data_IF_135001796884
#
_entry.id   IF_135001796884
#
_cell.length_a   1.000
_cell.length_b   1.000
_cell.length_c   1.000
_cell.angle_alpha   90.00
_cell.angle_beta   90.00
_cell.angle_gamma   90.00
#
_symmetry.space_group_name_H-M   'P 1'
#
loop_
_entity.id
_entity.type
_entity.pdbx_description
1 polymer ?
#
# COMPACT_ATOMS: atom_id res chain seq x y z
N UNK A 1 -17.51 4.90 -10.03
CA UNK A 1 -16.83 5.72 -10.13
C UNK A 1 -17.43 6.92 -11.57
N UNK A 2 -17.52 8.08 -11.40
CA UNK A 2 -18.56 9.00 -11.86
C UNK A 2 -17.72 9.48 -13.10
N UNK A 3 -16.55 9.97 -12.58
CA UNK A 3 -15.59 11.03 -13.43
C UNK A 3 -14.19 10.43 -13.98
N UNK A 4 -13.91 11.08 -14.55
CA UNK A 4 -12.45 10.20 -15.25
C UNK A 4 -11.56 10.19 -14.52
N UNK A 5 -11.07 10.65 -13.33
CA UNK A 5 -10.17 10.33 -12.21
C UNK A 5 -11.20 10.61 -10.93
N UNK A 6 -10.59 10.48 -9.76
CA UNK A 6 -10.62 10.59 -8.59
C UNK A 6 -10.03 9.89 -7.49
N UNK A 7 -9.80 11.31 -6.73
CA UNK A 7 -8.71 11.22 -5.61
C UNK A 7 -8.99 10.71 -3.89
N UNK A 8 -8.64 10.30 -3.33
CA UNK A 8 -9.23 10.01 -2.26
C UNK A 8 -8.05 9.67 -1.31
N UNK A 9 -7.82 10.49 0.05
CA UNK A 9 -7.23 10.32 0.66
C UNK A 9 -7.48 8.95 2.24
N UNK A 10 -6.50 8.24 2.62
CA UNK A 10 -6.92 7.34 3.78
C UNK A 10 -6.36 7.33 4.95
N UNK A 11 -6.64 6.98 5.94
CA UNK A 11 -6.16 7.12 7.19
C UNK A 11 -6.18 5.66 7.99
N UNK A 12 -5.18 4.89 7.88
CA UNK A 12 -5.62 3.59 8.60
C UNK A 12 -4.93 3.31 10.03
N UNK A 13 -5.67 3.13 10.96
CA UNK A 13 -5.51 2.97 12.34
C UNK A 13 -4.94 1.77 12.56
N UNK A 14 -5.80 0.75 11.80
CA UNK A 14 -5.19 -0.47 12.08
C UNK A 14 -4.58 -1.57 10.85
N UNK A 15 -4.04 -2.40 11.18
CA UNK A 15 -3.58 -3.52 10.13
C UNK A 15 -4.71 -3.80 8.95
N UNK A 16 -4.85 -3.51 7.59
CA UNK A 16 -5.60 -3.95 6.68
C UNK A 16 -5.03 -5.13 6.03
N UNK A 17 -5.57 -6.42 5.80
CA UNK A 17 -5.62 -7.55 5.24
C UNK A 17 -6.22 -7.23 3.52
N UNK A 18 -5.33 -6.34 2.71
CA UNK A 18 -6.18 -6.42 1.47
C UNK A 18 -6.38 -7.85 0.64
N UNK A 19 -7.24 -7.36 0.07
CA UNK A 19 -8.05 -9.00 -0.26
C UNK A 19 -7.02 -8.40 -2.49
N UNK A 20 -7.34 -10.07 -2.93
CA UNK A 20 -6.47 -10.03 -4.35
C UNK A 20 -7.44 -9.52 -5.18
N UNK A 21 -7.97 -8.44 -5.60
CA UNK A 21 -9.21 -8.25 -6.80
C UNK A 21 -8.23 -7.32 -8.04
N UNK A 22 -8.68 -7.81 -9.04
CA UNK A 22 -8.47 -6.78 -10.39
C UNK A 22 -9.72 -6.04 -10.10
N UNK A 23 -9.36 -4.54 -10.30
CA UNK A 23 -9.69 -3.84 -10.39
C UNK A 23 -9.78 -3.03 -11.67
N UNK A 24 -11.14 -2.64 -12.47
CA UNK A 24 -11.17 -1.92 -13.53
C UNK A 24 -10.35 -0.55 -14.01
N UNK A 25 -9.75 -0.06 -13.21
CA UNK A 25 -9.02 1.37 -13.06
C UNK A 25 -7.62 0.89 -12.88
N UNK A 26 -6.98 2.34 -13.81
CA UNK A 26 -5.79 2.28 -12.92
C UNK A 26 -5.53 2.95 -11.69
N UNK A 27 -4.73 2.95 -10.77
CA UNK A 27 -4.44 3.07 -9.73
C UNK A 27 -3.33 3.70 -9.30
N UNK A 28 -2.84 4.79 -8.75
CA UNK A 28 -1.97 5.66 -8.01
C UNK A 28 -1.89 5.24 -6.88
N UNK A 29 -0.79 4.67 -5.68
CA UNK A 29 -0.79 4.75 -4.65
C UNK A 29 0.40 5.64 -3.69
N UNK A 30 0.18 6.07 -3.37
CA UNK A 30 1.03 6.92 -2.86
C UNK A 30 1.07 7.03 -1.17
N UNK A 31 2.36 6.37 -0.67
CA UNK A 31 2.18 6.32 1.05
C UNK A 31 2.87 7.87 1.13
N UNK A 32 2.10 8.82 2.28
CA UNK A 32 2.39 9.75 2.92
C UNK A 32 2.40 9.72 4.20
N UNK A 33 2.55 8.90 4.79
CA UNK A 33 2.80 8.51 6.36
C UNK A 33 2.81 6.46 6.70
N UNK A 34 3.74 5.98 6.92
CA UNK A 34 4.15 5.14 7.26
C UNK A 34 4.50 4.02 6.03
N UNK A 35 3.97 2.76 5.82
CA UNK A 35 4.34 1.48 4.60
C UNK A 35 3.07 1.30 4.52
N UNK A 36 3.10 0.55 3.23
CA UNK A 36 2.09 -0.84 3.39
C UNK A 36 2.41 -1.41 2.64
N UNK A 37 2.05 -3.09 2.25
CA UNK A 37 2.19 -3.93 1.51
C UNK A 37 1.64 -3.86 -0.05
N UNK A 38 2.46 -4.28 -1.01
CA UNK A 38 1.90 -4.31 -2.44
C UNK A 38 1.96 -5.58 -3.29
N UNK A 39 1.07 -6.80 -3.05
CA UNK A 39 1.23 -7.97 -3.71
C UNK A 39 0.56 -7.97 -4.71
N UNK A 40 1.73 -7.73 -5.66
CA UNK A 40 1.48 -7.67 -7.33
C UNK A 40 2.54 -9.12 -7.94
N UNK A 41 1.47 -10.38 -8.88
CA UNK A 41 1.93 -11.31 -9.42
C UNK A 41 1.69 -11.94 -8.33
N UNK A 42 3.11 -12.32 -8.27
CA UNK A 42 4.23 -13.22 -7.14
C UNK A 42 5.05 -12.53 -6.06
N UNK A 43 4.88 -11.43 -6.40
CA UNK A 43 5.84 -10.32 -5.71
C UNK A 43 5.08 -9.49 -4.59
N UNK A 44 6.03 -9.23 -3.46
CA UNK A 44 5.27 -8.40 -2.34
C UNK A 44 6.07 -7.06 -2.22
N UNK A 45 6.06 -6.69 -2.65
CA UNK A 45 6.84 -5.27 -2.26
C UNK A 45 6.29 -4.28 -1.15
N UNK A 46 7.30 -4.04 -0.37
CA UNK A 46 7.01 -2.57 0.52
C UNK A 46 7.30 -1.57 -0.04
N UNK A 47 5.99 -0.65 0.22
CA UNK A 47 5.72 0.62 -0.55
C UNK A 47 6.30 1.58 0.48
N UNK A 48 7.02 2.32 0.52
CA UNK A 48 7.83 3.46 2.19
C UNK A 48 7.22 4.57 1.55
N UNK A 49 6.96 5.73 2.69
CA UNK A 49 6.69 7.09 2.65
C UNK A 49 7.72 7.96 1.48
N UNK A 50 6.62 8.62 1.04
CA UNK A 50 6.84 9.31 -0.39
C UNK A 50 6.89 8.68 -1.71
N UNK A 51 7.20 7.50 -1.76
CA UNK A 51 7.49 6.99 -2.98
C UNK A 51 5.47 6.51 -3.83
N UNK A 52 5.72 6.51 -5.32
CA UNK A 52 4.54 6.47 -5.50
C UNK A 52 4.85 5.20 -5.90
N UNK A 53 3.54 4.43 -6.65
CA UNK A 53 3.37 2.91 -7.62
C UNK A 53 2.00 2.93 -8.16
N UNK A 54 2.27 3.04 -9.66
CA UNK A 54 0.69 2.85 -10.02
C UNK A 54 0.82 1.43 -10.38
N UNK A 55 -0.43 0.75 -10.76
CA UNK A 55 -1.32 -0.15 -11.01
C UNK A 55 -2.12 -0.02 -12.10
N UNK A 56 -1.55 -0.55 -13.20
CA UNK A 56 -2.57 -0.68 -14.62
C UNK A 56 -3.85 -0.88 -14.24
N UNK A 57 -4.96 -0.76 -15.12
CA UNK A 57 -6.19 -1.17 -15.16
C UNK A 57 -5.97 -2.82 -15.47
N UNK A 58 -7.03 -3.42 -14.34
CA UNK A 58 -6.98 -4.81 -14.47
C UNK A 58 -5.98 -5.55 -13.84
N UNK A 59 -4.77 -4.92 -13.36
CA UNK A 59 -4.11 -5.21 -12.78
C UNK A 59 -4.29 -6.10 -11.44
N UNK A 60 -3.96 -7.61 -11.33
CA UNK A 60 -4.39 -8.05 -10.20
C UNK A 60 -3.74 -8.07 -8.81
N UNK A 61 -3.65 -7.31 -8.10
CA UNK A 61 -3.02 -6.91 -6.83
C UNK A 61 -3.68 -7.06 -5.37
N UNK A 62 -2.94 -6.96 -3.98
CA UNK A 62 -3.70 -6.88 -3.22
C UNK A 62 -2.49 -5.57 -2.35
N UNK A 63 -3.59 -4.96 -1.94
CA UNK A 63 -2.90 -3.98 -1.03
C UNK A 63 -3.17 -3.62 0.26
N UNK A 64 -2.18 -3.72 1.53
CA UNK A 64 -2.31 -3.84 2.47
C UNK A 64 -1.00 -2.77 3.39
N UNK A 65 -2.29 -1.99 3.84
CA UNK A 65 -1.81 -0.67 4.45
C UNK A 65 -1.16 -1.28 5.96
N UNK A 66 -0.21 -1.11 6.50
CA UNK A 66 0.20 -1.11 7.44
C UNK A 66 -0.43 -0.13 9.02
N UNK A 67 -0.39 -0.67 9.87
CA UNK A 67 -1.30 0.21 11.19
C UNK A 67 -0.35 1.44 10.96
N UNK A 68 -0.70 2.63 11.59
CA UNK A 68 -0.56 4.04 11.36
C UNK A 68 -0.37 4.76 10.28
N UNK A 69 -0.63 3.70 8.86
CA UNK A 69 -0.52 4.07 7.67
C UNK A 69 -1.11 5.22 7.41
N UNK A 70 -0.33 6.36 6.31
CA UNK A 70 -1.44 7.13 5.74
C UNK A 70 -1.22 6.80 4.13
N UNK A 71 -2.23 7.13 3.14
CA UNK A 71 -1.83 6.87 1.90
C UNK A 71 -3.18 7.58 1.00
N UNK A 72 -2.42 8.00 -0.28
CA UNK A 72 -3.51 8.74 -1.27
C UNK A 72 -3.53 7.77 -2.36
N UNK A 73 -4.93 7.41 -2.38
CA UNK A 73 -5.23 6.63 -4.02
C UNK A 73 -5.85 7.57 -5.00
N UNK A 74 -5.05 7.96 -6.28
CA UNK A 74 -5.88 8.01 -7.18
C UNK A 74 -6.58 6.80 -8.50
N UNK A 75 -8.01 7.14 -8.65
CA UNK A 75 -8.47 5.96 -9.44
C UNK A 75 -8.33 7.12 -10.77
N UNK A 76 -8.10 6.26 -12.23
CA UNK A 76 -8.24 6.41 -13.41
C UNK A 76 -9.06 5.84 -14.43
N UNK A 77 -10.18 6.29 -15.00
CA UNK A 77 -11.45 5.44 -15.81
C UNK A 77 -10.42 5.00 -16.93
N UNK A 78 -10.57 3.20 -17.06
CA UNK A 78 -10.12 3.37 -18.58
C UNK A 78 -10.48 3.96 -19.87
N UNK A 79 -11.56 5.09 -19.61
CA UNK A 79 -11.95 5.87 -20.37
C UNK A 79 -10.73 7.29 -21.17
N UNK A 80 -9.84 7.09 -19.83
CA UNK A 80 -9.05 8.21 -20.25
C UNK A 80 -7.32 7.20 -20.97
N UNK A 81 -6.52 8.30 -21.80
CA UNK A 81 -5.72 7.32 -21.70
C UNK A 81 -4.77 7.05 -20.18
N UNK A 82 -4.02 6.36 -20.12
CA UNK A 82 -2.94 6.34 -18.72
C UNK A 82 -1.81 5.04 -18.80
N UNK A 83 -0.96 5.16 -18.05
CA UNK A 83 0.14 4.16 -18.08
C UNK A 83 -0.36 2.51 -18.39
N UNK A 84 0.16 2.17 -19.37
CA UNK A 84 -0.49 0.32 -19.68
C UNK A 84 0.23 -0.26 -18.57
N UNK A 85 1.60 -0.18 -18.36
CA UNK A 85 2.53 -1.10 -17.55
C UNK A 85 2.22 -0.23 -15.69
N UNK A 86 2.20 -1.28 -15.06
CA UNK A 86 2.31 -1.11 -13.27
C UNK A 86 4.08 -1.14 -13.39
N UNK A 87 4.19 -1.04 -12.16
CA UNK A 87 5.44 0.02 -11.58
C UNK A 87 5.31 1.10 -10.49
N UNK A 88 6.25 1.52 -9.88
CA UNK A 88 7.26 2.64 -9.43
C UNK A 88 7.33 3.57 -10.41
N UNK A 89 6.69 4.91 -9.83
CA UNK A 89 6.37 5.87 -11.09
C UNK A 89 7.46 7.07 -10.28
N UNK A 90 7.93 7.72 -11.20
CA UNK A 90 8.73 8.87 -10.42
C UNK A 90 7.76 10.21 -10.58
N UNK A 91 7.45 10.93 -10.08
CA UNK A 91 6.77 11.99 -9.99
C UNK A 91 7.80 13.18 -10.63
N UNK A 92 6.93 14.08 -11.10
CA UNK A 92 7.46 14.90 -11.81
C UNK A 92 6.62 16.17 -10.54
N UNK A 93 7.79 17.13 -10.52
CA UNK A 93 7.53 18.11 -9.34
C UNK A 93 6.50 18.68 -9.07
N UNK A 94 5.68 19.12 -10.49
CA UNK A 94 4.17 19.96 -10.98
C UNK A 94 3.65 18.41 -10.22
N UNK A 95 3.45 17.18 -10.32
CA UNK A 95 2.88 16.16 -9.99
C UNK A 95 2.80 16.08 -8.41
N UNK A 96 4.04 16.00 -7.76
CA UNK A 96 3.99 16.19 -6.13
C UNK A 96 3.20 17.05 -5.61
N UNK A 97 3.24 18.82 -5.91
CA UNK A 97 2.72 19.75 -5.43
C UNK A 97 1.30 19.36 -6.19
N UNK A 98 0.96 19.16 -7.26
CA UNK A 98 -0.58 18.52 -7.38
C UNK A 98 -1.01 17.83 -6.04
N UNK A 99 -0.15 16.49 -5.68
CA UNK A 99 -0.96 15.83 -5.09
C UNK A 99 -0.58 16.13 -3.51
N UNK A 100 0.28 16.93 -3.45
CA UNK A 100 0.38 17.59 -1.80
C UNK A 100 -1.13 18.40 -1.84
N UNK A 101 -1.37 19.40 -2.38
CA UNK A 101 -2.01 20.14 -2.37
C UNK A 101 -3.33 19.37 -2.31
N UNK A 102 -3.80 18.07 -2.75
CA UNK A 102 -4.83 17.55 -2.63
C UNK A 102 -4.92 16.63 -1.14
N UNK A 103 -4.03 16.44 -0.66
CA UNK A 103 -3.96 15.97 0.84
C UNK A 103 -4.14 16.65 1.54
N UNK A 104 -4.01 18.05 1.24
CA UNK A 104 -4.55 18.74 2.35
C UNK A 104 -5.40 19.38 2.03
N UNK A 105 -6.35 19.06 1.29
CA UNK A 105 -7.81 20.06 0.30
C UNK A 105 -8.54 20.00 1.38
N UNK A 106 -8.87 20.91 1.67
CA UNK A 106 -10.30 21.47 2.72
C UNK A 106 -11.88 22.14 2.32
N UNK A 107 -11.84 22.29 0.65
CA UNK A 107 -12.77 22.90 0.24
C UNK A 107 -13.77 22.07 -0.08
N UNK A 108 -14.87 22.05 -0.86
CA UNK A 108 -15.77 21.30 -1.43
C UNK A 108 -14.94 20.55 -3.09
N UNK A 109 -15.09 19.11 -3.32
CA UNK A 109 -14.58 18.51 -4.20
C UNK A 109 -15.48 18.51 -5.38
N UNK A 110 -15.48 19.67 -5.79
CA UNK A 110 -16.40 20.24 -7.10
C UNK A 110 -15.78 19.75 -8.56
N UNK A 111 -16.14 18.53 -9.26
CA UNK A 111 -15.63 18.75 -10.57
C UNK A 111 -15.38 19.67 -11.35
N UNK A 112 -16.41 20.62 -11.21
CA UNK A 112 -16.51 21.87 -12.60
C UNK A 112 -15.59 22.96 -12.49
N UNK A 113 -15.34 22.95 -10.50
CA UNK A 113 -14.05 23.89 -9.75
C UNK A 113 -12.65 23.49 -10.14
N UNK A 114 -12.05 24.22 -8.82
CA UNK A 114 -10.63 24.00 -8.99
C UNK A 114 -9.85 22.71 -8.79
N UNK A 115 -10.92 22.03 -7.86
CA UNK A 115 -10.43 21.26 -7.56
C UNK A 115 -11.09 19.91 -8.88
N UNK A 116 -11.53 19.70 -10.00
CA UNK A 116 -11.27 18.82 -10.96
C UNK A 116 -10.91 19.38 -11.85
N UNK A 117 -10.14 20.62 -11.85
CA UNK A 117 -9.00 21.53 -12.69
C UNK A 117 -7.74 20.82 -12.40
N UNK A 118 -7.35 20.43 -11.10
CA UNK A 118 -6.06 20.15 -10.71
C UNK A 118 -6.27 18.58 -11.09
N UNK A 119 -7.17 17.78 -10.62
CA UNK A 119 -7.00 16.81 -11.34
C UNK A 119 -7.33 16.46 -12.72
N UNK A 120 -7.33 17.22 -13.64
CA UNK A 120 -7.26 17.06 -15.04
C UNK A 120 -5.49 17.35 -15.19
N UNK A 121 -5.52 18.54 -14.66
CA UNK A 121 -3.61 18.19 -14.75
C UNK A 121 -2.64 17.52 -13.95
N UNK A 122 -3.56 16.36 -13.78
CA UNK A 122 -2.79 15.41 -12.68
C UNK A 122 -2.93 14.32 -14.10
N UNK A 123 -3.69 14.21 -14.93
CA UNK A 123 -3.90 13.36 -15.86
C UNK A 123 -3.20 13.32 -16.88
N UNK A 124 -2.85 14.68 -17.26
CA UNK A 124 -1.46 14.84 -17.91
C UNK A 124 -0.38 14.66 -17.64
N UNK A 125 0.30 14.85 -16.28
CA UNK A 125 1.03 14.80 -15.69
C UNK A 125 1.38 13.28 -15.96
N UNK A 126 0.47 12.58 -15.65
CA UNK A 126 0.26 10.65 -15.58
C UNK A 126 1.03 10.66 -16.70
N UNK A 127 1.02 11.06 -17.83
CA UNK A 127 1.38 10.32 -19.18
C UNK A 127 2.38 10.80 -19.28
N UNK A 128 3.34 11.61 -18.89
CA UNK A 128 4.61 12.06 -18.55
C UNK A 128 5.74 11.16 -17.65
N UNK A 129 4.95 10.67 -17.03
CA UNK A 129 5.83 10.03 -15.58
C UNK A 129 6.57 8.92 -15.79
N UNK A 130 7.66 8.60 -15.88
CA UNK A 130 8.54 7.41 -16.30
C UNK A 130 7.99 6.45 -14.87
N UNK A 131 7.74 4.93 -15.36
CA UNK A 131 7.41 3.95 -14.63
C UNK A 131 8.52 3.20 -14.39
N UNK A 132 9.27 2.78 -13.53
CA UNK A 132 10.32 1.67 -13.63
C UNK A 132 9.82 0.54 -12.73
N UNK A 133 10.11 -0.51 -13.10
CA UNK A 133 10.14 -2.33 -12.49
C UNK A 133 10.65 -2.29 -10.98
N UNK A 134 12.12 -1.44 -10.79
CA UNK A 134 12.49 -1.37 -10.02
C UNK A 134 12.77 -0.11 -9.12
N UNK A 135 12.11 0.30 -7.94
CA UNK A 135 11.90 1.40 -6.75
C UNK A 135 13.11 2.04 -6.03
N UNK A 136 13.32 0.76 -5.06
CA UNK A 136 14.11 0.47 -3.68
C UNK A 136 14.51 -0.55 -3.61
N UNK A 137 15.87 -0.75 -4.91
CA UNK A 137 16.41 -2.24 -4.38
C UNK A 137 16.76 -2.63 -2.80
N UNK A 138 17.85 -1.87 -2.29
CA UNK A 138 18.34 -2.20 -1.34
C UNK A 138 17.25 -2.43 0.02
N UNK A 139 16.28 -1.12 0.31
CA UNK A 139 14.99 -1.51 0.76
C UNK A 139 14.10 -2.71 0.39
N UNK A 140 13.70 -2.97 -0.59
CA UNK A 140 13.15 -4.44 -0.36
C UNK A 140 13.70 -5.32 -0.63
N UNK A 141 15.42 -5.65 -0.77
CA UNK A 141 15.86 -6.50 -0.46
C UNK A 141 16.07 -6.59 1.27
N UNK A 142 16.11 -5.82 2.14
CA UNK A 142 16.29 -5.94 3.42
C UNK A 142 14.47 -6.62 3.83
N UNK A 143 13.87 -6.02 3.04
CA UNK A 143 12.20 -6.07 3.78
C UNK A 143 11.83 -8.03 3.14
N UNK A 144 12.73 -8.24 1.63
CA UNK A 144 12.40 -10.03 1.68
C UNK A 144 13.35 -10.62 2.59
N UNK A 145 14.04 -10.18 3.24
CA UNK A 145 15.10 -10.56 4.00
C UNK A 145 14.23 -11.12 5.63
N UNK A 146 14.27 -10.18 5.72
CA UNK A 146 12.79 -9.94 6.53
C UNK A 146 11.16 -10.91 6.73
N UNK A 147 11.10 -10.91 5.49
CA UNK A 147 10.11 -11.58 5.14
C UNK A 147 9.93 -13.03 4.96
N UNK A 148 10.74 -13.50 4.78
CA UNK A 148 11.90 -14.53 4.76
C UNK A 148 12.43 -15.18 6.33
N UNK A 149 12.51 -14.40 7.30
CA UNK A 149 12.41 -15.03 8.71
C UNK A 149 14.19 -14.98 8.95
N UNK A 150 15.21 -14.64 7.68
CA UNK A 150 16.41 -14.76 7.88
C UNK A 150 16.79 -13.96 9.07
N UNK A 151 18.37 -14.53 10.14
CA UNK A 151 18.49 -14.47 11.22
C UNK A 151 19.11 -12.97 11.46
N UNK A 152 19.71 -12.44 10.61
CA UNK A 152 20.56 -10.92 10.60
C UNK A 152 19.38 -9.98 9.97
N UNK A 153 18.21 -10.16 9.26
CA UNK A 153 16.94 -9.76 8.55
C UNK A 153 17.08 -8.09 9.66
N UNK A 154 16.61 -8.32 11.28
CA UNK A 154 16.26 -7.61 12.10
C UNK A 154 17.35 -6.34 11.86
N UNK A 155 18.86 -6.68 12.09
CA UNK A 155 20.09 -5.89 11.59
C UNK A 155 20.43 -5.00 10.70
N UNK A 156 20.02 -5.98 9.55
CA UNK A 156 20.03 -5.21 8.13
C UNK A 156 19.15 -4.23 8.21
N UNK A 157 17.78 -4.66 8.58
CA UNK A 157 16.95 -3.52 8.86
C UNK A 157 17.13 -1.91 9.32
N UNK A 158 17.44 -2.80 10.60
CA UNK A 158 18.08 -1.06 11.35
C UNK A 158 19.57 0.05 11.12
N UNK A 159 19.71 -0.53 10.10
CA UNK A 159 21.27 0.21 9.54
C UNK A 159 20.50 0.87 8.15
N UNK A 160 19.50 1.01 8.04
CA UNK A 160 18.34 1.46 6.96
C UNK A 160 18.26 3.06 7.39
N UNK A 161 18.61 4.02 7.03
CA UNK A 161 19.04 5.16 7.25
C UNK A 161 17.70 5.86 7.56
N UNK A 162 16.38 6.07 7.04
CA UNK A 162 15.36 6.14 7.20
C UNK A 162 14.50 5.17 7.08
N UNK A 163 14.13 4.10 8.33
CA UNK A 163 12.98 3.21 7.59
C UNK A 163 11.73 4.06 7.75
N UNK A 164 10.66 3.25 6.83
CA UNK A 164 9.43 3.53 7.03
C UNK A 164 8.61 3.40 8.28
N UNK A 165 9.01 2.38 8.86
CA UNK A 165 8.49 1.49 10.02
C UNK A 165 9.87 0.36 10.87
N UNK A 166 9.39 0.57 12.10
CA UNK A 166 10.42 0.06 12.79
C UNK A 166 10.37 -1.58 12.70
N UNK A 167 11.81 -2.31 12.72
CA UNK A 167 11.39 -3.71 12.15
C UNK A 167 10.93 -4.20 13.05
N UNK A 168 11.05 -4.50 14.38
CA UNK A 168 10.24 -5.36 14.94
C UNK A 168 8.75 -4.96 14.65
N UNK A 169 8.39 -4.17 14.47
CA UNK A 169 6.93 -3.65 14.46
C UNK A 169 6.46 -4.23 12.75
N UNK A 170 7.24 -3.75 11.78
CA UNK A 170 7.41 -4.80 10.91
C UNK A 170 6.96 -5.96 10.65
N UNK A 171 8.37 -6.76 11.23
CA UNK A 171 7.79 -8.05 11.21
C UNK A 171 6.38 -8.74 11.53
N UNK A 172 6.43 -8.52 12.91
CA UNK A 172 4.75 -8.89 13.80
C UNK A 172 3.90 -8.16 12.93
N UNK A 173 3.60 -7.22 12.40
CA UNK A 173 2.62 -6.90 11.35
C UNK A 173 2.80 -7.69 10.22
N UNK A 174 3.59 -8.15 9.75
CA UNK A 174 4.08 -9.04 8.29
C UNK A 174 3.57 -10.47 8.70
N UNK A 175 3.79 -11.07 10.20
CA UNK A 175 3.00 -12.03 10.65
C UNK A 175 1.90 -12.43 10.42
N UNK A 176 1.48 -11.09 11.55
CA UNK A 176 -0.17 -11.00 11.49
C UNK A 176 -1.09 -10.86 10.43
N UNK A 177 -0.07 -10.57 9.32
CA UNK A 177 -0.75 -10.10 7.81
C UNK A 177 -0.81 -11.77 6.95
N UNK A 178 -0.06 -12.66 7.09
CA UNK A 178 -0.44 -13.73 7.13
C UNK A 178 -0.99 -14.70 7.53
N UNK A 179 -1.32 -14.34 9.02
CA UNK A 179 -2.66 -15.08 9.71
C UNK A 179 -3.71 -14.87 9.48
N UNK A 180 -3.98 -13.93 9.15
CA UNK A 180 -5.35 -13.03 8.54
C UNK A 180 -5.86 -13.85 7.28
N UNK A 181 -4.62 -13.71 5.86
CA UNK A 181 -4.58 -14.96 4.98
C UNK A 181 -5.33 -16.06 5.13
N UNK A 182 -4.64 -16.74 6.22
CA UNK A 182 -4.56 -18.17 6.05
C UNK A 182 -6.27 -18.41 7.13
N UNK A 183 -6.76 -17.77 8.02
CA UNK A 183 -8.07 -17.69 8.65
C UNK A 183 -9.13 -17.32 7.45
N UNK A 184 -9.17 -16.43 6.65
CA UNK A 184 -9.26 -16.08 5.37
C UNK A 184 -10.09 -17.43 4.32
N UNK A 185 -8.70 -18.36 4.32
CA UNK A 185 -8.36 -19.30 3.59
C UNK A 185 -9.23 -20.65 4.52
N UNK A 186 -10.06 -20.45 5.05
CA UNK A 186 -10.86 -21.30 6.38
C UNK A 186 -9.65 -22.37 7.32
N UNK A 187 -8.53 -21.55 7.45
CA UNK A 187 -7.72 -22.18 8.42
C UNK A 187 -8.30 -21.79 9.78
N UNK A 188 -8.43 -23.12 10.26
CA UNK A 188 -8.48 -23.17 12.15
C UNK A 188 -7.19 -22.13 13.08
N UNK A 189 -7.69 -21.14 13.84
CA UNK A 189 -7.08 -20.48 14.64
C UNK A 189 -5.57 -21.04 15.12
N UNK A 190 -5.97 -22.16 15.99
CA UNK A 190 -5.10 -22.71 16.44
C UNK A 190 -3.86 -23.63 15.35
N UNK A 191 -4.46 -24.09 14.77
CA UNK A 191 -3.60 -24.48 13.25
C UNK A 191 -2.33 -22.89 12.94
N UNK A 192 -3.03 -21.74 12.57
CA UNK A 192 -2.33 -20.74 12.39
C UNK A 192 -1.45 -20.18 12.62
N UNK A 193 -1.77 -19.93 14.44
CA UNK A 193 -1.10 -19.95 15.64
C UNK A 193 0.31 -21.09 15.64
N UNK A 194 -0.31 -22.08 15.79
CA UNK A 194 1.11 -22.96 15.29
C UNK A 194 2.15 -22.72 14.80
N UNK A 195 1.47 -22.69 13.30
CA UNK A 195 2.24 -22.96 11.71
C UNK A 195 3.18 -21.44 12.03
N UNK A 196 2.91 -20.31 12.50
CA UNK A 196 3.18 -19.07 12.38
C UNK A 196 3.86 -18.35 13.77
N UNK A 197 4.36 -19.60 14.89
CA UNK A 197 5.35 -19.23 15.69
C UNK A 197 4.51 -18.38 16.54
N UNK A 198 3.40 -18.54 16.87
CA UNK A 198 2.55 -17.97 17.91
C UNK A 198 1.98 -19.17 19.01
N UNK A 199 2.50 -18.38 20.12
CA UNK A 199 2.11 -18.97 21.53
C UNK A 199 0.93 -20.42 21.38
N UNK A 200 -0.21 -19.38 21.30
CA UNK A 200 -1.20 -20.28 21.11
C UNK A 200 -2.11 -18.86 20.78
N UNK A 201 -3.63 -19.33 20.53
CA UNK A 201 -4.80 -18.45 19.60
C UNK A 201 -4.64 -16.89 20.40
N UNK A 202 -4.99 -17.21 21.63
CA UNK A 202 -5.13 -16.33 22.54
C UNK A 202 -4.12 -15.42 22.24
N UNK A 203 -2.39 -15.35 21.98
CA UNK A 203 -1.15 -14.70 21.44
C UNK A 203 -1.73 -14.12 20.14
N UNK A 204 -2.44 -14.87 18.92
CA UNK A 204 -2.54 -14.19 18.09
C UNK A 204 -4.05 -13.09 18.26
N UNK A 205 -4.80 -13.61 18.81
CA UNK A 205 -5.82 -12.60 19.37
C UNK A 205 -5.57 -11.47 19.81
N UNK A 206 -4.59 -11.30 21.11
CA UNK A 206 -4.02 -10.59 21.56
C UNK A 206 -3.07 -9.58 20.05
N UNK A 207 -2.25 -10.02 19.19
CA UNK A 207 -1.87 -9.53 18.16
C UNK A 207 -2.84 -9.08 17.02
N UNK A 208 -4.15 -9.44 16.60
CA UNK A 208 -5.07 -8.98 16.27
C UNK A 208 -5.51 -7.25 16.96
N UNK A 209 -5.25 -7.42 17.87
CA UNK A 209 -5.57 -6.26 18.79
C UNK A 209 -4.95 -5.16 19.13
N UNK A 210 -3.39 -5.67 19.19
CA UNK A 210 -2.62 -4.60 19.28
C UNK A 210 -2.44 -3.80 18.26
N UNK A 211 -3.04 -4.89 16.60
CA UNK A 211 -2.36 -3.90 15.42
C UNK A 211 -3.74 -3.67 14.92
N UNK A 212 -4.73 -3.44 15.79
CA UNK A 212 -6.00 -3.03 15.69
C UNK A 212 -6.69 -3.54 14.26
N UNK A 213 -6.38 -4.54 13.88
CA UNK A 213 -7.61 -5.14 12.88
C UNK A 213 -9.01 -5.41 13.37
N UNK A 214 -9.70 -4.77 12.54
CA UNK A 214 -11.06 -4.23 12.10
C UNK A 214 -11.19 -6.11 11.46
N UNK A 215 -12.46 -6.33 11.41
CA UNK A 215 -13.06 -7.65 11.28
C UNK A 215 -12.79 -7.13 9.89
N UNK A 216 -12.74 -7.75 9.03
CA UNK A 216 -13.29 -7.84 7.48
C UNK A 216 -14.36 -7.12 6.77
N UNK A 217 -15.32 -6.16 7.06
CA UNK A 217 -16.81 -5.98 6.94
C UNK A 217 -16.06 -4.89 5.64
N UNK A 218 -16.39 -5.41 4.19
CA UNK A 218 -17.04 -4.48 3.21
C UNK A 218 -16.30 -4.58 2.11
#
# INVERSE_FOLDING_TARGET
MHHAIEYHHFSCHGLQAGNRKRTPVGQLLRITRGAALLRLGQHELLLPTGRCFWLCADALAAFSPLSGCHYDQLSVSLRVEQPQQAGWLQTTPLLDALLDSLAQWQRPQEWQGIYGQRLQVILDELQQCTISQQGEPSLQACWQALANGRPESLQLWAQQAEPPVEGLALQQQWQLLQALRLLKGGSKPAVVASKLGYADEGALQAACQQWGVSGSGE
#
